data_IF_409984686359
#
_entry.id   IF_409984686359
#
_cell.length_a   1.000
_cell.length_b   1.000
_cell.length_c   1.000
_cell.angle_alpha   90.00
_cell.angle_beta   90.00
_cell.angle_gamma   90.00
#
_symmetry.space_group_name_H-M   'P 1'
#
loop_
_entity.id
_entity.type
_entity.pdbx_description
1 polymer ?
#
# COMPACT_ATOMS: atom_id res chain seq x y z
N UNK A 1 38.65 38.05 -9.81
CA UNK A 1 37.87 38.09 -9.02
C UNK A 1 37.45 39.75 -9.77
N UNK A 2 36.15 39.83 -10.39
CA UNK A 2 35.33 40.86 -10.92
C UNK A 2 35.36 41.80 -9.50
N UNK A 3 35.78 42.98 -9.37
CA UNK A 3 35.60 44.08 -8.06
C UNK A 3 33.38 43.94 -8.58
N UNK A 4 33.02 43.69 -6.90
CA UNK A 4 32.05 44.46 -6.85
C UNK A 4 31.73 46.30 -6.74
N UNK A 5 30.99 45.98 -8.01
CA UNK A 5 30.54 47.58 -8.20
C UNK A 5 30.35 48.47 -6.82
N UNK A 6 30.75 49.67 -6.32
CA UNK A 6 30.18 50.30 -5.17
C UNK A 6 28.82 50.93 -5.31
N UNK A 7 28.44 51.56 -4.61
CA UNK A 7 26.61 51.71 -4.52
C UNK A 7 27.09 53.49 -3.81
N UNK A 8 26.28 54.36 -4.03
CA UNK A 8 26.64 55.76 -3.38
C UNK A 8 25.97 56.94 -3.82
N UNK A 9 24.54 56.34 -4.30
CA UNK A 9 23.43 57.15 -4.63
C UNK A 9 22.21 57.38 -3.45
N UNK A 10 22.12 58.87 -3.65
CA UNK A 10 21.41 59.63 -2.43
C UNK A 10 22.41 60.38 -1.40
N UNK A 11 22.22 60.88 -0.37
CA UNK A 11 22.50 61.57 0.93
C UNK A 11 22.00 60.61 1.81
N UNK A 12 23.00 60.93 2.95
CA UNK A 12 22.63 60.21 4.66
C UNK A 12 23.34 60.89 5.96
N UNK A 13 22.42 60.97 6.94
CA UNK A 13 22.60 61.21 8.32
C UNK A 13 22.82 60.47 8.75
N UNK A 14 23.73 60.53 10.54
CA UNK A 14 23.88 59.47 11.26
C UNK A 14 24.16 60.47 12.44
N UNK A 15 24.38 60.17 13.90
CA UNK A 15 24.83 60.78 14.88
C UNK A 15 25.92 60.26 15.44
N UNK A 16 26.63 60.93 16.05
CA UNK A 16 28.02 60.60 16.56
C UNK A 16 27.56 59.50 17.59
N UNK A 17 28.41 58.48 17.40
CA UNK A 17 28.66 57.08 18.14
C UNK A 17 26.97 56.56 17.61
N UNK A 18 26.15 56.91 16.92
CA UNK A 18 25.24 56.21 16.20
C UNK A 18 25.09 55.09 15.55
N UNK A 19 23.79 54.08 15.64
CA UNK A 19 24.02 52.98 15.41
C UNK A 19 23.22 52.87 14.15
N UNK A 20 22.59 54.17 13.48
CA UNK A 20 21.41 53.95 12.95
C UNK A 20 21.63 55.57 11.89
N UNK A 21 21.27 54.50 10.51
CA UNK A 21 21.78 56.00 9.17
C UNK A 21 21.16 55.87 9.00
N UNK A 22 20.06 57.16 8.27
CA UNK A 22 19.08 57.67 7.55
C UNK A 22 19.73 57.71 6.53
N UNK A 23 19.14 58.02 5.48
CA UNK A 23 19.14 57.97 4.14
C UNK A 23 18.05 58.74 3.35
N UNK A 24 18.69 59.74 2.39
CA UNK A 24 17.58 60.32 1.61
C UNK A 24 17.78 60.31 -0.27
N UNK A 25 16.52 59.91 -0.86
CA UNK A 25 16.83 59.07 -2.24
C UNK A 25 17.81 58.10 -1.87
N UNK A 26 17.93 57.14 -1.32
CA UNK A 26 18.97 55.71 -1.41
C UNK A 26 17.43 55.00 -1.54
N UNK A 27 17.90 53.28 -2.24
CA UNK A 27 17.56 52.28 -2.83
C UNK A 27 18.08 51.14 -2.32
N UNK A 28 18.30 51.25 -0.85
CA UNK A 28 19.20 49.63 0.07
C UNK A 28 18.72 48.22 -0.54
N UNK A 29 16.86 48.02 0.11
CA UNK A 29 16.75 47.17 0.23
C UNK A 29 15.98 46.58 -0.72
N UNK A 30 15.00 47.08 -1.51
CA UNK A 30 14.34 46.41 -2.52
C UNK A 30 14.88 46.50 -3.74
N UNK A 31 16.12 46.84 -4.26
CA UNK A 31 17.10 46.50 -5.39
C UNK A 31 18.03 45.97 -4.72
N UNK A 32 18.28 45.24 -3.59
CA UNK A 32 19.24 44.48 -2.98
C UNK A 32 20.58 45.42 -3.31
N UNK A 33 20.94 46.53 -3.67
CA UNK A 33 22.22 47.04 -3.32
C UNK A 33 22.71 47.03 -1.95
N UNK A 34 22.26 47.03 -1.21
CA UNK A 34 23.09 46.66 0.56
C UNK A 34 22.46 45.60 1.19
N UNK A 35 24.02 45.18 1.62
CA UNK A 35 22.95 43.95 2.43
C UNK A 35 23.90 43.99 3.71
N UNK A 36 23.85 43.31 4.98
CA UNK A 36 24.47 43.00 6.04
C UNK A 36 25.30 42.58 6.05
N UNK A 37 26.50 42.80 6.66
CA UNK A 37 27.85 42.35 6.00
C UNK A 37 28.82 43.48 5.18
N UNK A 38 28.42 44.30 4.34
CA UNK A 38 28.78 45.20 3.66
C UNK A 38 28.98 46.34 5.05
N UNK A 39 30.13 47.34 3.87
CA UNK A 39 30.77 48.12 4.65
C UNK A 39 30.62 49.75 4.39
N UNK A 40 29.95 50.52 5.12
CA UNK A 40 29.57 51.92 4.78
C UNK A 40 30.63 52.90 4.90
N UNK A 41 30.96 53.39 3.95
CA UNK A 41 31.78 54.54 4.25
C UNK A 41 31.05 56.00 3.96
N UNK A 42 31.68 57.00 5.22
CA UNK A 42 31.72 58.53 4.48
C UNK A 42 32.68 59.14 5.22
N UNK A 43 33.12 59.87 4.06
CA UNK A 43 34.43 60.69 3.99
C UNK A 43 35.69 59.64 4.84
N UNK A 44 36.39 59.92 5.56
CA UNK A 44 37.37 58.92 6.18
C UNK A 44 37.24 58.24 6.90
N UNK A 45 36.06 58.01 7.35
CA UNK A 45 35.40 56.61 8.65
C UNK A 45 34.68 55.52 7.87
N UNK A 46 34.46 54.62 8.24
CA UNK A 46 33.93 53.40 7.67
C UNK A 46 33.46 52.51 9.10
N UNK A 47 32.38 52.47 8.94
CA UNK A 47 31.46 51.09 10.06
C UNK A 47 30.65 50.20 9.34
N UNK A 48 30.70 48.83 9.58
CA UNK A 48 29.80 47.38 9.77
C UNK A 48 28.71 47.87 9.32
N UNK A 49 27.90 47.63 8.34
CA UNK A 49 26.47 47.52 8.08
C UNK A 49 26.01 46.15 8.51
N UNK A 50 25.20 46.50 10.03
CA UNK A 50 24.77 44.90 10.65
C UNK A 50 23.53 44.41 10.21
N UNK A 51 22.52 45.62 9.51
CA UNK A 51 21.07 45.30 9.61
C UNK A 51 20.53 46.29 8.10
N UNK A 52 19.82 46.04 7.38
CA UNK A 52 19.31 46.50 6.45
C UNK A 52 17.82 46.81 6.44
N UNK A 53 16.94 47.85 7.03
CA UNK A 53 15.90 47.79 8.04
C UNK A 53 14.91 48.10 6.49
N UNK A 54 15.15 49.14 5.74
CA UNK A 54 14.28 49.44 4.18
C UNK A 54 15.37 50.18 3.80
N UNK A 55 14.52 50.88 2.41
CA UNK A 55 15.41 51.60 1.49
C UNK A 55 16.18 53.03 2.10
N UNK A 56 16.10 53.33 3.19
CA UNK A 56 16.18 54.42 3.57
C UNK A 56 16.90 54.32 4.77
N UNK A 57 16.83 53.25 5.74
CA UNK A 57 17.20 52.93 7.45
C UNK A 57 18.13 51.53 7.37
N UNK A 58 19.77 52.04 7.53
CA UNK A 58 20.58 50.81 7.74
C UNK A 58 21.00 51.21 9.00
N UNK A 59 21.38 49.84 9.49
CA UNK A 59 21.38 49.38 11.51
C UNK A 59 23.32 49.36 11.16
N UNK A 60 24.10 50.00 11.80
CA UNK A 60 25.93 50.10 11.64
C UNK A 60 26.15 49.73 12.96
N UNK A 61 27.46 49.18 13.08
CA UNK A 61 28.46 49.58 14.29
C UNK A 61 28.43 50.86 14.18
N UNK A 62 28.59 51.63 15.66
CA UNK A 62 28.69 52.35 16.00
C UNK A 62 29.71 53.22 15.26
N UNK A 63 29.04 54.60 15.04
CA UNK A 63 29.31 55.32 14.30
C UNK A 63 30.81 55.82 14.61
N UNK A 64 32.04 56.15 14.03
CA UNK A 64 33.26 56.21 14.98
C UNK A 64 33.74 57.51 14.29
N UNK A 65 32.55 58.03 13.46
CA UNK A 65 33.23 59.99 13.08
C UNK A 65 32.27 60.40 14.02
N UNK A 66 32.44 62.00 13.70
CA UNK A 66 31.67 63.04 14.05
C UNK A 66 30.26 62.48 13.35
N UNK A 67 28.85 63.49 13.94
CA UNK A 67 27.65 63.56 13.40
C UNK A 67 27.64 63.71 12.19
N UNK A 68 26.70 63.56 11.11
CA UNK A 68 26.36 63.28 9.12
C UNK A 68 25.02 64.45 9.13
N UNK A 69 25.26 64.92 8.30
CA UNK A 69 23.57 65.47 7.84
C UNK A 69 23.95 65.85 6.49
N UNK A 70 22.61 64.68 5.57
CA UNK A 70 22.96 64.78 4.39
C UNK A 70 24.34 64.66 3.65
N UNK A 71 25.38 63.89 4.03
CA UNK A 71 26.31 63.96 3.90
C UNK A 71 26.31 62.10 1.98
N UNK A 72 27.72 62.59 1.91
CA UNK A 72 27.71 61.52 0.57
C UNK A 72 28.69 60.27 1.34
N UNK A 73 28.16 59.21 0.78
CA UNK A 73 29.04 58.03 1.44
C UNK A 73 29.20 56.91 0.31
N UNK A 74 29.45 56.21 0.85
CA UNK A 74 30.21 54.92 -0.14
C UNK A 74 29.65 53.42 0.63
N UNK A 75 29.00 52.94 0.00
CA UNK A 75 29.07 51.12 0.04
C UNK A 75 29.63 50.43 -0.55
N UNK A 76 30.33 50.28 0.32
CA UNK A 76 31.66 49.02 -0.16
C UNK A 76 30.70 47.41 -0.16
N UNK A 77 30.44 46.92 -1.17
CA UNK A 77 30.24 45.22 -1.68
C UNK A 77 30.82 44.30 -1.34
N UNK A 78 31.25 44.03 0.10
CA UNK A 78 32.12 43.32 0.54
C UNK A 78 31.67 42.24 1.62
N UNK A 79 30.75 42.27 1.90
CA UNK A 79 29.79 41.13 2.74
C UNK A 79 30.58 39.72 1.81
N UNK A 80 30.77 38.87 2.99
CA UNK A 80 31.16 37.38 2.63
C UNK A 80 29.81 36.71 1.73
N UNK A 81 28.87 37.43 2.45
CA UNK A 81 27.31 36.55 1.73
C UNK A 81 27.49 37.21 0.34
N UNK A 82 28.12 37.72 -0.18
CA UNK A 82 27.85 38.20 -1.65
C UNK A 82 29.19 37.61 -1.97
N UNK A 83 30.16 37.41 -1.59
CA UNK A 83 31.59 36.76 -2.37
C UNK A 83 31.30 35.19 -2.21
N UNK A 84 30.55 34.14 -1.46
CA UNK A 84 29.85 33.05 -1.55
C UNK A 84 28.48 33.00 -1.51
N UNK A 85 28.07 32.03 -2.34
CA UNK A 85 26.47 31.86 -2.00
C UNK A 85 26.36 31.16 -0.72
N UNK A 86 26.34 31.49 -0.11
CA UNK A 86 25.95 30.66 1.20
C UNK A 86 24.72 29.98 1.09
N UNK A 87 23.49 30.34 0.91
CA UNK A 87 21.99 30.02 0.64
C UNK A 87 21.97 28.93 -0.20
N UNK A 88 22.87 29.12 -1.80
CA UNK A 88 22.93 28.04 -2.71
C UNK A 88 23.66 26.56 -1.94
N UNK A 89 25.31 27.47 -1.39
CA UNK A 89 25.85 26.49 -0.61
C UNK A 89 25.12 25.40 0.28
N UNK A 90 24.72 25.92 0.95
CA UNK A 90 23.98 25.15 2.05
C UNK A 90 22.20 24.50 1.50
N UNK A 91 21.49 24.95 0.38
CA UNK A 91 20.51 24.40 -0.35
C UNK A 91 20.70 22.93 -1.06
N UNK A 92 22.18 23.44 -1.63
CA UNK A 92 22.78 22.23 -2.33
C UNK A 92 23.42 21.32 -0.78
N UNK A 93 23.81 21.35 -0.06
CA UNK A 93 24.33 20.40 0.86
C UNK A 93 23.51 19.82 1.54
N UNK A 94 22.20 20.24 2.16
CA UNK A 94 20.56 19.98 1.86
C UNK A 94 20.24 19.20 0.86
N UNK A 95 20.53 19.60 -0.37
CA UNK A 95 19.89 18.43 -1.35
C UNK A 95 20.46 16.72 -1.69
N UNK A 96 22.21 17.51 -1.33
CA UNK A 96 23.11 15.75 -1.38
C UNK A 96 23.10 15.57 -0.19
N UNK A 97 22.82 15.87 0.96
CA UNK A 97 22.14 15.25 2.07
C UNK A 97 21.25 14.02 2.13
N UNK A 98 20.09 14.88 1.30
CA UNK A 98 19.09 14.63 1.12
C UNK A 98 19.04 12.94 0.43
N UNK A 99 20.11 13.28 -0.83
CA UNK A 99 20.45 12.23 -1.91
C UNK A 99 20.87 10.93 -0.96
N UNK A 100 22.34 11.22 0.16
CA UNK A 100 23.22 10.45 0.38
C UNK A 100 22.02 9.63 1.52
N UNK A 101 20.70 10.36 2.43
CA UNK A 101 20.22 9.16 3.32
C UNK A 101 19.19 8.79 2.90
N UNK A 102 18.15 9.54 1.81
CA UNK A 102 16.83 8.47 1.03
C UNK A 102 17.29 7.59 -0.20
N UNK A 103 18.77 7.98 -0.58
CA UNK A 103 19.30 7.43 -1.55
C UNK A 103 18.09 8.01 -2.83
N UNK A 104 18.33 7.80 -4.18
CA UNK A 104 17.70 8.20 -5.59
C UNK A 104 17.28 7.38 -6.64
N UNK A 105 16.38 7.06 -6.88
CA UNK A 105 16.19 6.24 -8.24
C UNK A 105 16.65 6.92 -9.66
N UNK A 106 17.86 5.99 -10.54
CA UNK A 106 18.07 6.08 -11.37
C UNK A 106 17.59 6.12 -12.63
N UNK A 107 16.55 6.86 -13.29
CA UNK A 107 15.79 6.39 -14.10
C UNK A 107 16.12 5.83 -15.36
N UNK A 108 15.50 4.72 -15.94
CA UNK A 108 15.97 4.14 -17.03
C UNK A 108 15.36 4.64 -17.79
N UNK A 109 15.62 4.76 -19.37
CA UNK A 109 14.96 5.13 -20.89
C UNK A 109 14.44 4.37 -21.35
N UNK A 110 13.54 4.31 -21.99
CA UNK A 110 12.19 3.29 -22.24
C UNK A 110 12.66 2.83 -23.37
N UNK A 111 14.06 2.96 -24.38
CA UNK A 111 14.41 2.16 -24.66
C UNK A 111 15.67 0.96 -24.60
N UNK A 112 15.93 1.50 -23.73
CA UNK A 112 17.27 0.62 -22.53
C UNK A 112 16.54 -0.35 -22.47
N UNK A 113 17.25 -1.46 -22.28
CA UNK A 113 16.88 -2.95 -21.89
C UNK A 113 17.91 -2.82 -20.77
N UNK A 114 19.05 -2.25 -20.10
CA UNK A 114 19.79 -2.20 -18.77
C UNK A 114 20.10 -0.79 -18.75
N UNK A 115 20.16 -0.80 -17.13
CA UNK A 115 20.59 0.91 -16.83
C UNK A 115 21.93 0.84 -17.31
N UNK A 116 22.59 2.41 -17.63
CA UNK A 116 23.63 2.73 -17.79
C UNK A 116 24.52 2.69 -16.88
N UNK A 117 25.91 1.86 -16.82
CA UNK A 117 26.41 1.30 -15.56
C UNK A 117 27.40 2.88 -14.98
N UNK A 118 27.52 3.55 -15.79
CA UNK A 118 28.30 4.41 -15.22
C UNK A 118 27.43 5.66 -14.63
N UNK A 119 25.96 5.34 -14.56
CA UNK A 119 25.04 6.40 -13.92
C UNK A 119 24.99 5.34 -12.33
N UNK A 120 24.76 6.27 -11.08
CA UNK A 120 24.53 6.00 -9.95
C UNK A 120 25.94 5.04 -9.09
N UNK A 121 25.74 5.06 -7.70
CA UNK A 121 26.64 4.28 -7.17
C UNK A 121 26.06 3.38 -5.99
N UNK A 122 26.84 2.79 -5.93
CA UNK A 122 26.58 1.06 -5.18
C UNK A 122 25.65 1.49 -4.16
N UNK A 123 24.70 0.86 -4.00
CA UNK A 123 23.67 0.99 -2.87
C UNK A 123 22.21 1.33 -3.32
N UNK A 124 22.48 2.24 -4.56
CA UNK A 124 21.17 2.51 -4.98
C UNK A 124 20.06 2.20 -6.49
N UNK A 125 19.17 2.25 -6.39
CA UNK A 125 18.41 1.43 -7.33
C UNK A 125 18.14 2.59 -8.84
N UNK A 126 17.89 1.55 -9.92
CA UNK A 126 16.97 1.85 -11.07
C UNK A 126 16.20 1.39 -11.33
N UNK A 127 15.03 2.27 -11.78
CA UNK A 127 13.83 2.06 -12.23
C UNK A 127 13.52 2.27 -13.19
N UNK A 128 12.72 1.69 -14.40
CA UNK A 128 12.32 2.04 -15.85
C UNK A 128 10.62 1.99 -15.76
N UNK A 129 10.22 3.31 -15.86
CA UNK A 129 8.36 3.47 -15.87
C UNK A 129 8.00 2.54 -16.06
N UNK A 130 8.35 2.39 -17.81
CA UNK A 130 7.54 1.61 -18.52
C UNK A 130 6.74 0.31 -18.71
N UNK A 131 8.20 -0.39 -17.86
CA UNK A 131 8.08 -1.58 -17.29
C UNK A 131 7.78 -2.01 -16.02
N UNK A 132 8.72 -1.28 -15.31
CA UNK A 132 8.42 -1.33 -14.13
C UNK A 132 9.59 -2.30 -13.27
N UNK A 133 10.81 -2.70 -14.39
CA UNK A 133 11.66 -2.89 -13.99
C UNK A 133 12.62 -2.46 -13.19
N UNK A 134 13.50 -3.19 -12.25
CA UNK A 134 14.00 -2.27 -11.21
C UNK A 134 15.50 -3.40 -10.59
N UNK A 135 16.35 -2.49 -10.35
CA UNK A 135 17.43 -2.99 -10.34
C UNK A 135 18.19 -2.02 -9.06
N UNK A 136 19.26 -2.82 -8.33
CA UNK A 136 20.04 -2.35 -7.36
C UNK A 136 21.94 -2.65 -7.98
N UNK A 137 21.90 -1.48 -7.53
CA UNK A 137 23.91 -1.52 -7.80
C UNK A 137 25.02 -1.96 -6.78
N UNK A 138 25.68 -3.40 -6.60
CA UNK A 138 26.11 -3.96 -6.32
C UNK A 138 27.50 -3.96 -6.61
N UNK A 139 28.85 -3.44 -6.19
CA UNK A 139 29.95 -3.99 -6.94
C UNK A 139 30.30 -2.97 -8.32
N UNK A 140 29.75 -1.61 -8.27
CA UNK A 140 29.57 -1.02 -9.57
C UNK A 140 28.37 -1.67 -10.96
N UNK A 141 27.91 -2.88 -10.56
CA UNK A 141 27.01 -3.34 -11.28
C UNK A 141 25.96 -3.25 -10.93
N UNK A 142 24.95 -2.86 -12.07
CA UNK A 142 23.29 -2.95 -12.01
C UNK A 142 23.08 -4.49 -12.31
N UNK A 143 22.55 -5.09 -10.89
CA UNK A 143 21.40 -6.16 -10.51
C UNK A 143 20.16 -6.09 -10.81
N UNK A 144 19.39 -7.09 -11.84
CA UNK A 144 18.19 -7.21 -11.86
C UNK A 144 17.17 -7.60 -10.72
N UNK A 145 15.90 -6.57 -10.23
CA UNK A 145 15.84 -6.77 -8.96
C UNK A 145 14.75 -7.88 -8.90
N UNK A 146 13.93 -7.08 -10.93
CA UNK A 146 12.35 -8.07 -10.83
C UNK A 146 11.60 -6.61 -11.78
N UNK A 147 10.53 -7.10 -11.92
CA UNK A 147 9.37 -6.16 -12.51
C UNK A 147 8.16 -5.45 -10.65
N UNK A 148 8.33 -4.56 -10.36
CA UNK A 148 7.77 -4.27 -9.13
C UNK A 148 6.47 -3.46 -10.21
N UNK A 149 5.46 -3.92 -10.13
CA UNK A 149 3.97 -3.14 -11.14
C UNK A 149 3.38 -3.62 -10.67
N UNK A 150 1.79 -3.20 -10.46
CA UNK A 150 0.35 -3.46 -10.02
C UNK A 150 -0.15 -4.54 -11.41
N UNK A 151 -0.60 -6.01 -10.57
CA UNK A 151 -1.20 -6.44 -11.66
C UNK A 151 -2.57 -6.00 -12.14
N UNK A 152 -1.85 -6.32 -13.57
CA UNK A 152 -3.32 -5.87 -14.37
C UNK A 152 -4.41 -7.16 -14.88
N UNK A 153 -5.58 -6.80 -14.17
CA UNK A 153 -6.77 -8.20 -14.96
C UNK A 153 -7.07 -7.64 -15.88
N UNK A 154 -7.05 -8.70 -16.76
CA UNK A 154 -7.03 -8.57 -17.94
C UNK A 154 -8.61 -9.89 -18.63
N UNK A 155 -8.96 -10.59 -17.29
CA UNK A 155 -10.26 -11.10 -17.88
C UNK A 155 -9.80 -12.60 -18.28
N UNK A 156 -10.95 -13.40 -19.40
CA UNK A 156 -10.40 -14.22 -19.88
C UNK A 156 -9.34 -14.51 -20.61
N UNK A 157 -8.59 -15.50 -20.94
CA UNK A 157 -7.11 -15.44 -21.80
C UNK A 157 -7.94 -15.63 -23.23
N UNK A 158 -7.01 -14.42 -24.04
CA UNK A 158 -7.64 -13.97 -25.88
C UNK A 158 -6.12 -14.25 -26.60
N UNK A 159 -6.32 -15.43 -27.50
CA UNK A 159 -4.76 -15.84 -28.35
C UNK A 159 -4.59 -14.12 -29.01
N UNK A 160 -5.45 -13.55 -29.28
CA UNK A 160 -5.43 -12.37 -30.16
C UNK A 160 -5.18 -10.59 -29.16
N UNK A 161 -4.60 -10.99 -27.81
CA UNK A 161 -4.15 -9.82 -26.69
C UNK A 161 -2.63 -10.11 -26.89
N UNK A 162 -2.23 -9.09 -26.64
CA UNK A 162 -1.12 -8.97 -26.42
C UNK A 162 -0.96 -8.82 -24.83
N UNK A 163 0.14 -9.81 -24.26
CA UNK A 163 0.02 -9.33 -22.69
C UNK A 163 1.76 -8.99 -22.36
N UNK A 164 1.76 -7.87 -21.03
CA UNK A 164 2.58 -7.78 -20.54
C UNK A 164 3.05 -8.39 -19.44
N UNK A 165 4.24 -8.52 -19.10
CA UNK A 165 4.30 -9.33 -17.60
C UNK A 165 3.84 -8.45 -16.62
N UNK A 166 2.86 -9.03 -15.59
CA UNK A 166 2.20 -8.48 -14.33
C UNK A 166 0.85 -8.50 -15.02
N UNK A 167 0.29 -8.91 -16.06
CA UNK A 167 -0.90 -9.27 -16.86
C UNK A 167 -1.68 -10.54 -16.34
N UNK A 168 -2.61 -10.38 -15.70
CA UNK A 168 -3.49 -11.42 -15.17
C UNK A 168 -4.39 -12.23 -16.22
N UNK A 169 -4.71 -12.90 -16.43
CA UNK A 169 -5.95 -14.00 -17.19
C UNK A 169 -6.21 -14.96 -16.29
N UNK A 170 -7.61 -15.24 -16.81
CA UNK A 170 -8.26 -16.53 -16.59
C UNK A 170 -8.21 -17.44 -17.38
N UNK A 171 -7.72 -19.01 -17.39
CA UNK A 171 -8.45 -19.75 -17.76
C UNK A 171 -8.19 -21.12 -17.58
N UNK A 172 -9.39 -21.73 -17.98
CA UNK A 172 -10.12 -23.28 -17.22
C UNK A 172 -10.24 -23.08 -15.91
N UNK A 173 -10.91 -22.00 -15.54
CA UNK A 173 -11.16 -21.86 -14.17
C UNK A 173 -9.76 -21.41 -12.99
N UNK A 174 -8.55 -21.56 -13.91
CA UNK A 174 -7.41 -21.18 -12.86
C UNK A 174 -6.85 -19.52 -13.31
N UNK A 175 -6.39 -19.15 -12.64
CA UNK A 175 -5.48 -17.61 -12.54
C UNK A 175 -4.39 -17.51 -13.02
N UNK A 176 -3.94 -17.09 -14.38
CA UNK A 176 -2.37 -17.00 -14.54
C UNK A 176 -1.79 -15.62 -14.46
N UNK A 177 -0.23 -15.21 -14.24
CA UNK A 177 0.11 -13.95 -14.29
C UNK A 177 0.97 -14.14 -15.37
N UNK A 178 1.24 -13.20 -16.53
CA UNK A 178 2.20 -13.07 -17.97
C UNK A 178 3.21 -12.69 -16.85
N UNK A 179 4.67 -13.43 -17.30
CA UNK A 179 5.84 -13.14 -16.37
C UNK A 179 7.01 -12.69 -17.61
N UNK A 180 6.51 -12.38 -19.35
CA UNK A 180 7.12 -12.29 -20.15
C UNK A 180 6.22 -11.69 -21.37
N UNK A 181 6.52 -10.42 -21.88
CA UNK A 181 5.85 -10.01 -23.07
C UNK A 181 5.40 -10.58 -24.17
N UNK A 182 4.46 -10.88 -24.51
CA UNK A 182 4.36 -11.23 -25.63
C UNK A 182 2.72 -11.71 -25.87
N UNK A 183 2.55 -12.06 -27.66
CA UNK A 183 1.02 -12.36 -28.00
C UNK A 183 0.70 -13.87 -28.47
N UNK A 184 -0.26 -14.09 -28.20
CA UNK A 184 -0.73 -15.85 -28.76
C UNK A 184 -0.14 -16.81 -28.12
N UNK A 185 0.21 -17.23 -26.75
CA UNK A 185 0.91 -17.94 -26.08
C UNK A 185 -0.27 -18.58 -24.69
N UNK A 186 -0.50 -19.48 -24.97
CA UNK A 186 -1.62 -20.24 -23.92
C UNK A 186 -1.68 -20.20 -22.48
N UNK A 187 -1.61 -20.00 -21.57
CA UNK A 187 -1.71 -20.90 -20.33
C UNK A 187 -1.51 -22.20 -20.21
N UNK A 188 -0.50 -23.05 -19.55
CA UNK A 188 0.91 -22.57 -18.61
C UNK A 188 1.61 -22.56 -18.90
N UNK A 189 1.87 -22.25 -20.29
CA UNK A 189 3.41 -22.24 -20.90
C UNK A 189 4.01 -21.39 -20.06
N UNK A 190 5.07 -22.11 -19.00
CA UNK A 190 6.29 -21.48 -18.25
C UNK A 190 6.79 -20.23 -18.40
N UNK A 191 7.17 -20.62 -19.82
CA UNK A 191 8.01 -19.20 -20.09
C UNK A 191 7.28 -17.96 -20.20
N UNK A 192 5.85 -17.91 -19.92
CA UNK A 192 5.02 -16.55 -20.18
C UNK A 192 4.36 -16.59 -19.38
N UNK A 193 3.86 -17.81 -18.35
CA UNK A 193 2.77 -17.84 -17.59
C UNK A 193 3.26 -18.60 -16.29
N UNK A 194 2.76 -17.87 -15.07
CA UNK A 194 3.11 -18.53 -13.75
C UNK A 194 1.39 -18.66 -13.07
N UNK A 195 1.29 -19.43 -12.85
CA UNK A 195 -0.20 -19.89 -12.00
C UNK A 195 0.19 -19.19 -11.08
N UNK A 196 -1.06 -18.17 -10.80
CA UNK A 196 -1.28 -17.57 -9.90
C UNK A 196 -2.51 -18.21 -8.03
N UNK A 197 -3.65 -18.32 -9.15
CA UNK A 197 -4.44 -19.60 -8.30
C UNK A 197 -4.81 -20.51 -9.10
N UNK A 198 -4.91 -21.93 -8.82
CA UNK A 198 -5.70 -22.97 -9.31
C UNK A 198 -7.10 -23.37 -9.05
N UNK A 199 -7.51 -24.01 -10.05
CA UNK A 199 -9.46 -23.77 -9.86
C UNK A 199 -9.41 -24.92 -8.27
N UNK A 200 -10.45 -24.70 -7.90
CA UNK A 200 -10.78 -25.24 -6.90
C UNK A 200 -10.96 -26.49 -6.85
N UNK A 201 -10.84 -27.87 -6.07
CA UNK A 201 -11.68 -29.12 -6.31
C UNK A 201 -12.67 -29.19 -6.28
N UNK A 202 -13.48 -30.31 -6.64
CA UNK A 202 -14.48 -30.57 -6.86
C UNK A 202 -15.14 -31.31 -5.72
N UNK A 203 -16.54 -30.45 -4.72
CA UNK A 203 -16.54 -30.53 -3.93
C UNK A 203 -17.25 -32.43 -3.58
N UNK A 204 -16.66 -32.28 -2.30
CA UNK A 204 -17.68 -34.09 -2.54
C UNK A 204 -18.93 -34.49 -3.03
N UNK A 205 -18.96 -35.59 -3.58
CA UNK A 205 -20.70 -35.58 -3.88
C UNK A 205 -21.66 -35.81 -3.11
N UNK A 206 -22.23 -35.27 -2.89
CA UNK A 206 -23.84 -35.74 -1.97
C UNK A 206 -24.18 -36.94 -1.96
N UNK A 207 -24.63 -37.13 -0.91
CA UNK A 207 -24.93 -38.44 -0.45
C UNK A 207 -26.17 -38.72 -1.67
N UNK A 208 -26.08 -40.00 -2.22
CA UNK A 208 -26.65 -40.61 -3.37
C UNK A 208 -27.78 -41.15 -2.93
N UNK A 209 -28.75 -40.45 -4.10
CA UNK A 209 -30.33 -41.06 -3.98
C UNK A 209 -30.68 -41.92 -2.86
N UNK A 210 -31.70 -41.67 -1.92
CA UNK A 210 -32.01 -43.26 -1.16
C UNK A 210 -32.51 -43.76 -1.89
N UNK A 211 -32.42 -44.80 -1.82
CA UNK A 211 -33.28 -46.33 -2.03
C UNK A 211 -34.63 -46.26 -1.70
N UNK A 212 -35.36 -46.16 -2.65
CA UNK A 212 -37.10 -46.44 -1.87
C UNK A 212 -37.02 -47.52 -0.84
N UNK A 213 -37.57 -46.82 0.42
CA UNK A 213 -38.37 -48.00 2.00
C UNK A 213 -38.95 -49.39 0.96
N UNK A 214 -38.51 -50.25 1.56
CA UNK A 214 -38.93 -51.63 1.22
C UNK A 214 -39.46 -52.52 2.59
N UNK A 215 -40.53 -52.82 2.46
CA UNK A 215 -40.81 -53.79 3.62
C UNK A 215 -39.62 -54.44 4.23
N UNK A 216 -39.31 -54.54 5.56
CA UNK A 216 -38.45 -55.65 6.12
C UNK A 216 -38.58 -56.85 5.69
N UNK A 217 -37.60 -57.47 5.71
CA UNK A 217 -37.57 -58.82 5.47
C UNK A 217 -36.83 -60.20 6.46
N UNK A 218 -36.86 -61.20 6.67
CA UNK A 218 -35.48 -62.17 7.11
C UNK A 218 -34.99 -62.90 6.40
N UNK A 219 -33.63 -62.85 6.73
CA UNK A 219 -32.80 -63.47 5.84
C UNK A 219 -32.42 -62.59 4.66
N UNK A 220 -32.21 -61.38 5.46
CA UNK A 220 -31.87 -60.71 3.50
C UNK A 220 -30.53 -59.74 4.01
N UNK A 221 -29.89 -59.79 3.08
CA UNK A 221 -28.69 -58.98 3.08
C UNK A 221 -29.00 -57.32 3.34
N UNK A 222 -28.46 -56.40 4.49
CA UNK A 222 -28.93 -54.96 4.50
C UNK A 222 -27.56 -54.53 4.01
N UNK A 223 -27.51 -53.81 4.43
CA UNK A 223 -25.98 -52.57 4.04
C UNK A 223 -25.67 -51.18 4.35
N UNK A 224 -24.63 -50.48 5.19
CA UNK A 224 -24.76 -49.34 5.61
C UNK A 224 -23.78 -48.42 4.48
N UNK A 225 -24.37 -46.89 4.33
CA UNK A 225 -23.28 -46.14 3.85
C UNK A 225 -24.16 -45.70 2.11
N UNK A 226 -24.31 -45.09 1.42
CA UNK A 226 -25.05 -44.55 0.33
C UNK A 226 -24.62 -45.40 -0.87
N UNK A 227 -26.04 -46.43 -1.04
CA UNK A 227 -27.35 -45.77 -0.53
C UNK A 227 -27.72 -46.88 0.07
N UNK A 228 -27.99 -46.83 1.77
CA UNK A 228 -28.19 -47.21 2.68
C UNK A 228 -29.63 -48.19 2.80
N UNK A 229 -29.72 -49.44 3.03
CA UNK A 229 -30.88 -50.24 3.14
C UNK A 229 -31.89 -49.22 4.00
N UNK A 230 -32.75 -49.07 3.67
CA UNK A 230 -33.72 -48.48 4.08
C UNK A 230 -35.40 -49.46 4.15
N UNK A 231 -35.91 -49.51 5.45
CA UNK A 231 -36.84 -50.90 5.95
C UNK A 231 -37.55 -50.41 6.34
N UNK A 232 -39.51 -50.44 6.36
CA UNK A 232 -40.36 -50.53 6.65
C UNK A 232 -40.81 -51.35 7.41
N UNK A 233 -41.31 -51.46 9.02
CA UNK A 233 -41.77 -52.71 9.63
C UNK A 233 -42.53 -51.74 10.71
N UNK A 234 -43.58 -52.14 11.15
CA UNK A 234 -45.28 -51.76 11.87
C UNK A 234 -45.38 -50.64 11.59
N UNK A 235 -45.30 -49.77 10.54
CA UNK A 235 -45.70 -48.46 10.22
C UNK A 235 -44.54 -47.70 10.18
N UNK A 236 -43.42 -48.07 10.75
CA UNK A 236 -42.16 -47.33 11.09
C UNK A 236 -41.16 -47.42 10.41
N UNK A 237 -40.20 -46.39 9.97
CA UNK A 237 -38.97 -46.39 9.09
C UNK A 237 -38.19 -46.54 9.16
N UNK A 238 -36.76 -47.65 8.70
CA UNK A 238 -35.39 -47.25 9.44
C UNK A 238 -34.52 -47.16 8.88
N UNK A 239 -32.95 -46.96 8.98
CA UNK A 239 -32.45 -46.85 7.54
C UNK A 239 -30.74 -47.84 8.83
N UNK A 240 -30.44 -48.74 7.81
CA UNK A 240 -29.41 -49.82 8.32
C UNK A 240 -27.96 -48.73 8.58
N UNK A 241 -28.12 -49.37 10.04
CA UNK A 241 -26.55 -48.47 10.38
C UNK A 241 -25.37 -49.89 10.58
N UNK A 242 -25.81 -50.92 10.41
CA UNK A 242 -24.22 -51.73 10.66
C UNK A 242 -25.08 -53.07 9.67
N UNK A 243 -23.70 -53.40 8.92
CA UNK A 243 -24.43 -54.23 7.48
C UNK A 243 -24.67 -55.51 8.27
N UNK A 244 -25.70 -56.83 7.80
CA UNK A 244 -26.23 -57.50 8.49
C UNK A 244 -26.64 -58.11 7.99
N UNK A 245 -27.13 -59.66 7.59
CA UNK A 245 -28.23 -60.17 7.26
C UNK A 245 -28.82 -60.51 8.13
N UNK A 246 -30.42 -60.02 8.18
CA UNK A 246 -31.62 -59.80 8.81
C UNK A 246 -31.96 -61.17 9.79
N UNK A 247 -31.98 -61.29 11.03
CA UNK A 247 -33.30 -62.59 11.46
C UNK A 247 -33.88 -61.95 11.86
N UNK A 248 -33.78 -61.89 13.35
CA UNK A 248 -35.37 -61.25 13.68
C UNK A 248 -35.24 -59.86 13.93
N UNK A 249 -36.24 -58.51 13.43
CA UNK A 249 -35.91 -57.36 13.50
C UNK A 249 -36.21 -56.94 14.91
N UNK A 250 -36.79 -57.18 16.20
CA UNK A 250 -36.52 -56.60 17.24
C UNK A 250 -34.73 -57.01 17.66
N UNK A 251 -34.68 -58.28 17.49
CA UNK A 251 -33.10 -58.30 18.26
C UNK A 251 -31.71 -57.54 17.42
N UNK A 252 -32.22 -57.58 16.09
CA UNK A 252 -31.60 -56.65 15.58
C UNK A 252 -31.47 -54.98 15.34
N UNK A 253 -32.79 -54.22 16.40
CA UNK A 253 -33.01 -53.36 16.36
C UNK A 253 -32.50 -52.90 17.89
N UNK A 254 -32.54 -54.17 19.09
CA UNK A 254 -32.23 -53.98 20.39
C UNK A 254 -30.47 -53.91 19.91
N UNK A 255 -30.02 -54.29 19.44
CA UNK A 255 -28.51 -54.39 18.98
C UNK A 255 -27.80 -53.11 17.95
N UNK A 256 -28.56 -52.54 17.78
CA UNK A 256 -28.59 -50.93 17.07
C UNK A 256 -28.11 -51.22 15.66
N UNK A 257 -28.75 -52.27 15.02
CA UNK A 257 -28.64 -52.54 13.68
C UNK A 257 -29.50 -51.30 12.67
N UNK A 258 -30.54 -50.93 13.38
CA UNK A 258 -31.54 -50.21 13.08
C UNK A 258 -31.29 -48.91 13.41
N UNK A 259 -31.59 -47.65 13.00
CA UNK A 259 -31.83 -46.38 13.43
C UNK A 259 -33.46 -45.81 12.67
N UNK A 260 -33.98 -45.80 13.97
CA UNK A 260 -35.60 -44.86 12.83
C UNK A 260 -35.28 -43.79 12.99
N UNK A 261 -35.95 -43.86 11.29
CA UNK A 261 -36.52 -42.00 10.66
C UNK A 261 -37.36 -41.73 10.25
N UNK A 262 -38.36 -42.59 10.43
CA UNK A 262 -39.99 -42.19 10.87
C UNK A 262 -40.52 -42.94 11.66
N UNK A 263 -40.98 -42.43 12.89
CA UNK A 263 -41.93 -43.33 13.79
C UNK A 263 -43.52 -43.43 12.80
N UNK A 264 -44.08 -44.69 13.18
CA UNK A 264 -45.31 -44.48 12.74
C UNK A 264 -46.45 -43.74 12.94
N UNK A 265 -47.54 -42.33 12.80
CA UNK A 265 -47.92 -41.91 13.60
C UNK A 265 -48.79 -42.71 14.38
N UNK A 266 -49.29 -41.78 15.57
CA UNK A 266 -49.78 -42.64 17.03
C UNK A 266 -51.86 -42.66 16.46
N UNK A 267 -52.05 -43.39 16.71
CA UNK A 267 -53.31 -43.41 15.94
C UNK A 267 -54.17 -42.76 17.81
N UNK A 268 -55.17 -41.73 17.34
CA UNK A 268 -55.80 -41.38 18.07
C UNK A 268 -55.42 -40.67 19.56
N UNK A 269 -55.74 -39.63 19.58
CA UNK A 269 -55.95 -39.22 21.36
C UNK A 269 -57.30 -39.56 21.84
N UNK A 270 -58.36 -40.44 20.88
CA UNK A 270 -59.31 -40.56 21.57
C UNK A 270 -59.33 -41.55 23.23
N UNK A 271 -58.51 -41.49 23.41
CA UNK A 271 -58.17 -42.81 24.68
C UNK A 271 -58.85 -41.32 26.03
N UNK A 272 -58.84 -40.42 25.97
CA UNK A 272 -59.33 -39.62 26.65
C UNK A 272 -61.45 -39.17 26.27
N UNK A 273 -62.16 -40.08 26.42
CA UNK A 273 -63.18 -40.26 25.59
C UNK A 273 -63.99 -39.79 27.04
N UNK A 274 -63.73 -39.01 28.08
CA UNK A 274 -64.32 -38.35 29.14
C UNK A 274 -64.10 -37.29 30.16
N UNK A 275 -64.74 -36.23 30.42
CA UNK A 275 -63.97 -35.19 31.43
C UNK A 275 -64.84 -35.41 32.48
N UNK A 276 -64.77 -36.96 32.74
CA UNK A 276 -64.71 -37.32 34.20
C UNK A 276 -63.33 -37.88 34.70
N UNK A 277 -62.46 -37.82 33.67
CA UNK A 277 -60.78 -38.50 34.19
C UNK A 277 -60.04 -37.11 34.60
N UNK A 278 -60.94 -36.53 34.05
CA UNK A 278 -59.80 -35.06 34.57
C UNK A 278 -59.96 -33.95 35.95
N UNK A 279 -61.51 -34.94 36.96
CA UNK A 279 -62.20 -34.32 37.89
C UNK A 279 -62.07 -35.02 39.23
N UNK A 280 -60.61 -35.26 39.42
CA UNK A 280 -60.78 -35.90 40.85
C UNK A 280 -58.70 -35.10 41.43
N UNK A 281 -58.62 -34.76 40.83
CA UNK A 281 -57.17 -34.04 41.80
C UNK A 281 -57.01 -32.61 41.67
N UNK A 282 -58.28 -31.93 42.31
CA UNK A 282 -58.45 -30.53 43.15
C UNK A 282 -59.44 -30.52 43.95
N UNK A 283 -58.64 -30.40 45.47
CA UNK A 283 -59.23 -30.14 46.60
C UNK A 283 -59.47 -30.79 47.66
N UNK A 284 -59.18 -31.74 48.03
CA UNK A 284 -59.38 -31.74 49.67
C UNK A 284 -59.58 -29.91 50.45
N UNK A 285 -60.48 -29.79 51.22
CA UNK A 285 -60.34 -28.92 52.33
C UNK A 285 -60.26 -27.23 51.52
N UNK A 286 -61.41 -26.80 51.82
CA UNK A 286 -62.16 -25.82 52.92
C UNK A 286 -63.69 -26.10 52.81
#
# INVERSE_FOLDING_TARGET
MTALSSYSTGTVAVSADGTTVTGTSTLWLNTGNVKPGDRFQAGHFEAIITDVVDDTHLTITPWPGSTLSGASYVVWKVSQQRIVGETYAADVAKAVSAWNTSGFFVFVDINQTTPDPSLGDDGQYAFQPTTGKTWAKVGGVWTFLGIYKAFQLKGAWSGATAYAAGDVVTLSGSSYVCILDHTNHTPPNVTYWQLLASIGATGNTGPMPLLPIAPWATATAYVVGPPASYVSNGGSSYACLVAHTSGTFATDLAAGKWGLVAQKGGGDLSSANNLSDVANTQMARA
#
